data_IF_312483210060
#
_entry.id   IF_312483210060
#
_cell.length_a   1.000
_cell.length_b   1.000
_cell.length_c   1.000
_cell.angle_alpha   90.00
_cell.angle_beta   90.00
_cell.angle_gamma   90.00
#
_symmetry.space_group_name_H-M   'P 1'
#
loop_
_entity.id
_entity.type
_entity.pdbx_description
1 polymer ?
#
# COMPACT_ATOMS: atom_id res chain seq x y z
N UNK A 1 12.95 -10.57 -5.68
CA UNK A 1 12.11 -9.10 -6.57
C UNK A 1 12.38 -8.32 -5.69
N UNK A 2 12.61 -7.18 -6.65
CA UNK A 2 11.94 -5.74 -6.43
C UNK A 2 11.36 -4.76 -7.28
N UNK A 3 10.11 -4.33 -6.24
CA UNK A 3 9.09 -3.56 -6.87
C UNK A 3 9.04 -2.08 -6.83
N UNK A 4 9.29 -0.93 -7.77
CA UNK A 4 8.89 0.20 -6.91
C UNK A 4 7.43 0.35 -7.18
N UNK A 5 6.81 0.98 -5.61
CA UNK A 5 5.91 1.47 -5.38
C UNK A 5 4.94 2.14 -5.40
N UNK A 6 6.02 3.76 -5.00
CA UNK A 6 5.74 4.83 -5.13
C UNK A 6 7.20 5.55 -5.41
N UNK A 7 6.96 7.03 -6.02
CA UNK A 7 8.20 7.84 -6.41
C UNK A 7 7.07 9.27 -5.74
N UNK A 8 7.69 9.82 -4.33
CA UNK A 8 6.98 11.09 -4.21
C UNK A 8 5.53 11.24 -4.29
N UNK A 9 5.04 11.97 -5.09
CA UNK A 9 3.23 12.38 -5.77
C UNK A 9 3.56 12.03 -7.56
N UNK A 10 4.66 11.45 -8.18
CA UNK A 10 4.61 11.28 -9.52
C UNK A 10 3.39 10.38 -9.85
N UNK A 11 2.60 11.16 -10.62
CA UNK A 11 1.79 10.19 -11.87
C UNK A 11 2.17 9.46 -13.07
N UNK A 12 2.66 8.21 -13.16
CA UNK A 12 3.11 7.88 -14.39
C UNK A 12 2.23 6.54 -15.25
N UNK A 13 1.91 6.40 -16.28
CA UNK A 13 0.82 5.42 -16.82
C UNK A 13 1.90 5.36 -18.15
N UNK A 14 2.32 4.12 -18.01
CA UNK A 14 3.54 4.30 -19.46
C UNK A 14 3.03 1.80 -19.86
N UNK A 15 3.61 2.01 -21.01
CA UNK A 15 3.80 0.71 -21.32
C UNK A 15 4.57 0.00 -20.19
N UNK A 16 5.78 0.21 -19.73
CA UNK A 16 7.00 -0.34 -18.86
C UNK A 16 6.69 0.37 -17.66
N UNK A 17 6.39 0.92 -17.06
CA UNK A 17 6.23 1.62 -15.74
C UNK A 17 4.87 2.18 -14.95
N UNK A 18 4.00 1.79 -14.14
CA UNK A 18 3.33 2.43 -13.91
C UNK A 18 3.44 2.94 -12.15
N UNK A 19 3.26 4.47 -12.08
CA UNK A 19 3.43 5.08 -10.53
C UNK A 19 2.70 5.67 -10.27
N UNK A 20 2.16 5.32 -8.89
CA UNK A 20 1.98 4.81 -7.91
C UNK A 20 1.88 3.20 -8.32
N UNK A 21 2.16 1.70 -7.61
CA UNK A 21 1.93 0.50 -8.24
C UNK A 21 0.35 -0.01 -8.52
N UNK A 22 0.24 -0.52 -9.11
CA UNK A 22 -1.32 -0.19 -9.81
C UNK A 22 -2.33 -1.13 -8.43
N UNK A 23 -1.06 -2.07 -8.27
CA UNK A 23 -1.87 -2.94 -6.81
C UNK A 23 -1.69 -2.85 -5.51
N UNK A 24 -0.94 -1.81 -4.81
CA UNK A 24 -0.59 -1.49 -3.38
C UNK A 24 -1.41 -1.37 -2.85
N UNK A 25 -2.70 -0.77 -3.25
CA UNK A 25 -3.57 -0.60 -2.04
C UNK A 25 -4.41 -2.15 -1.48
N UNK A 26 -4.33 -3.28 -2.51
CA UNK A 26 -5.01 -4.55 -1.96
C UNK A 26 -3.96 -5.17 -1.63
N UNK A 27 -2.29 -4.80 -1.18
CA UNK A 27 -1.84 -5.99 -0.98
C UNK A 27 -1.09 -5.41 0.65
N UNK A 28 -1.21 -6.43 1.59
CA UNK A 28 -1.13 -6.03 3.41
C UNK A 28 0.41 -6.03 3.32
N UNK A 29 1.10 -7.03 2.39
CA UNK A 29 2.63 -6.55 2.47
C UNK A 29 3.53 -5.60 2.00
N UNK A 30 2.61 -4.89 0.88
CA UNK A 30 3.16 -3.40 0.87
C UNK A 30 2.18 -2.13 2.18
N UNK A 31 1.39 -2.63 2.00
CA UNK A 31 0.42 -1.90 3.21
C UNK A 31 0.85 -1.53 4.79
N UNK A 32 1.57 -2.73 4.73
CA UNK A 32 1.47 -3.16 6.46
C UNK A 32 3.28 -2.56 6.86
N UNK A 33 4.24 -2.51 5.94
CA UNK A 33 5.14 -1.87 6.32
C UNK A 33 5.43 -0.37 6.06
N UNK A 34 4.66 0.05 5.12
CA UNK A 34 4.60 1.63 4.56
C UNK A 34 3.83 2.02 5.86
N UNK A 35 2.58 1.51 6.32
CA UNK A 35 2.01 2.24 7.49
C UNK A 35 2.96 2.18 9.02
N UNK A 36 3.84 1.34 8.70
CA UNK A 36 5.11 1.53 9.98
C UNK A 36 6.17 2.91 9.53
N UNK A 37 6.21 3.15 8.30
CA UNK A 37 7.61 3.89 7.71
C UNK A 37 6.55 5.52 7.13
N UNK A 38 5.54 5.68 6.84
CA UNK A 38 5.05 6.46 6.19
C UNK A 38 3.15 6.18 6.19
N UNK A 39 2.44 6.33 7.51
CA UNK A 39 1.38 6.39 7.66
C UNK A 39 0.44 7.47 6.94
N UNK A 40 1.16 8.37 7.33
CA UNK A 40 0.59 9.73 6.68
C UNK A 40 0.85 10.31 5.09
N UNK A 41 1.57 9.50 4.19
CA UNK A 41 1.61 9.29 2.85
C UNK A 41 0.15 9.45 2.16
N UNK A 42 -0.13 10.10 1.38
CA UNK A 42 -1.37 10.50 0.58
C UNK A 42 -1.09 10.02 -1.10
N UNK A 43 -1.81 9.07 -1.32
CA UNK A 43 -1.90 8.10 -2.66
C UNK A 43 -1.94 9.20 -3.63
N UNK A 44 -1.22 9.96 -4.42
CA UNK A 44 -1.79 11.17 -5.27
C UNK A 44 -2.88 10.73 -5.82
N UNK A 45 -3.36 9.31 -6.48
CA UNK A 45 -4.30 9.61 -7.22
C UNK A 45 -6.10 9.07 -6.84
N UNK A 46 -5.88 8.56 -5.42
CA UNK A 46 -6.88 8.45 -4.66
C UNK A 46 -7.14 9.46 -3.42
N UNK A 47 -5.98 9.98 -2.72
CA UNK A 47 -6.39 10.82 -1.93
C UNK A 47 -6.17 10.16 -0.68
N UNK A 48 -6.02 8.91 -0.38
CA UNK A 48 -6.11 8.31 0.70
C UNK A 48 -4.89 8.34 1.27
N UNK A 49 -4.69 8.44 2.84
CA UNK A 49 -3.62 8.09 3.60
C UNK A 49 -2.94 6.65 3.58
N UNK A 50 -1.73 6.26 3.20
CA UNK A 50 -1.52 4.70 3.63
C UNK A 50 -2.36 3.99 4.57
N UNK A 51 -2.87 4.99 5.89
CA UNK A 51 -3.47 4.49 7.13
C UNK A 51 -4.77 4.06 6.92
N UNK A 52 -5.30 5.31 5.90
CA UNK A 52 -6.75 4.83 5.55
C UNK A 52 -7.04 3.66 4.09
N UNK A 53 -5.43 3.66 3.56
CA UNK A 53 -5.89 2.56 2.79
C UNK A 53 -5.59 0.95 3.09
N UNK A 54 -5.14 0.94 4.61
CA UNK A 54 -4.77 0.15 5.54
C UNK A 54 -6.21 -0.60 6.08
N UNK A 55 -6.96 0.48 6.68
CA UNK A 55 -8.06 0.38 7.26
C UNK A 55 -8.94 -0.52 5.92
N UNK A 56 -8.98 0.18 4.66
CA UNK A 56 -9.85 -0.22 4.23
C UNK A 56 -9.76 -1.33 3.30
N UNK A 57 -8.61 -2.59 3.78
CA UNK A 57 -8.55 -3.78 3.18
C UNK A 57 -9.44 -4.54 3.89
N UNK A 58 -10.13 -5.83 3.54
CA UNK A 58 -10.76 -6.67 4.05
C UNK A 58 -10.05 -7.49 4.79
N UNK A 59 -10.22 -7.19 6.25
CA UNK A 59 -9.60 -8.08 7.29
C UNK A 59 -10.01 -9.65 7.15
N UNK A 60 -9.31 -10.15 6.83
CA UNK A 60 -9.19 -11.77 6.98
C UNK A 60 -9.02 -12.25 8.49
N UNK A 61 -9.97 -12.76 8.89
CA UNK A 61 -10.03 -12.98 10.20
C UNK A 61 -9.44 -13.95 10.64
N UNK A 62 -8.52 -14.86 9.39
CA UNK A 62 -7.69 -16.40 10.05
C UNK A 62 -5.93 -15.81 10.23
N UNK A 63 -6.28 -14.85 10.25
CA UNK A 63 -4.51 -14.38 10.30
C UNK A 63 -4.09 -13.52 12.01
N UNK A 64 -5.43 -13.50 12.71
CA UNK A 64 -5.22 -13.24 14.47
C UNK A 64 -4.74 -14.32 15.34
N UNK A 65 -4.69 -15.47 14.72
CA UNK A 65 -3.78 -16.54 15.89
C UNK A 65 -2.11 -16.67 15.52
N UNK A 66 -1.41 -16.22 14.90
CA UNK A 66 0.19 -16.04 14.77
C UNK A 66 1.03 -15.08 15.90
N UNK A 67 -0.05 -13.74 16.22
CA UNK A 67 0.49 -12.87 17.15
C UNK A 67 0.42 -13.26 18.37
N UNK A 68 0.29 -14.61 18.71
CA UNK A 68 0.12 -15.16 20.16
C UNK A 68 0.84 -16.55 20.92
N UNK A 69 1.80 -16.30 19.74
CA UNK A 69 2.82 -17.40 20.50
C UNK A 69 4.55 -16.40 20.18
#
# INVERSE_FOLDING_TARGET
DIDIVFIDDLILHSSALTIPHPFMAERPFVLKPLLEVCPEWVHPQSGQSVQALWEALPKDDRLTLIDRL
#
